data_IF_736318713984
#
_entry.id   IF_736318713984
#
_cell.length_a   1.000
_cell.length_b   1.000
_cell.length_c   1.000
_cell.angle_alpha   90.00
_cell.angle_beta   90.00
_cell.angle_gamma   90.00
#
_symmetry.space_group_name_H-M   'P 1'
#
loop_
_entity.id
_entity.type
_entity.pdbx_description
1 polymer ?
#
# COMPACT_ATOMS: atom_id res chain seq x y z
N UNK A 1 -45.90 -28.67 -25.13
CA UNK A 1 -45.79 -28.55 -23.88
C UNK A 1 -44.08 -27.74 -24.05
N UNK A 2 -43.63 -26.54 -23.75
CA UNK A 2 -42.45 -25.65 -24.41
C UNK A 2 -41.32 -25.58 -23.72
N UNK A 3 -40.59 -25.86 -24.00
CA UNK A 3 -39.20 -25.69 -23.05
C UNK A 3 -38.87 -24.88 -22.63
N UNK A 4 -38.42 -24.70 -21.56
CA UNK A 4 -38.11 -22.75 -20.99
C UNK A 4 -36.86 -22.21 -21.73
N UNK A 5 -36.57 -21.34 -22.06
CA UNK A 5 -35.73 -20.58 -22.61
C UNK A 5 -34.34 -20.98 -21.99
N UNK A 6 -33.46 -20.76 -23.12
CA UNK A 6 -31.99 -21.25 -22.12
C UNK A 6 -31.39 -20.09 -20.80
N UNK A 7 -31.64 -19.35 -21.44
CA UNK A 7 -31.37 -17.69 -20.70
C UNK A 7 -32.26 -17.55 -18.73
N UNK A 8 -33.44 -18.52 -18.20
CA UNK A 8 -33.99 -18.60 -17.48
C UNK A 8 -33.21 -20.05 -16.79
N UNK A 9 -32.81 -21.02 -17.33
CA UNK A 9 -32.16 -21.87 -16.65
C UNK A 9 -30.93 -21.78 -15.84
N UNK A 10 -30.11 -20.76 -17.08
CA UNK A 10 -28.95 -19.67 -16.09
C UNK A 10 -29.10 -18.95 -14.90
N UNK A 11 -30.01 -18.24 -14.82
CA UNK A 11 -30.68 -17.60 -14.09
C UNK A 11 -31.00 -18.11 -12.89
N UNK A 12 -31.53 -18.85 -12.95
CA UNK A 12 -32.15 -19.89 -11.74
C UNK A 12 -30.90 -20.87 -11.10
N UNK A 13 -29.77 -21.66 -12.26
CA UNK A 13 -28.42 -22.35 -11.74
C UNK A 13 -27.95 -20.79 -10.76
N UNK A 14 -27.99 -19.60 -11.31
CA UNK A 14 -26.69 -18.82 -10.68
C UNK A 14 -27.39 -18.54 -9.74
N UNK A 15 -28.90 -18.61 -9.16
CA UNK A 15 -29.16 -18.34 -7.96
C UNK A 15 -29.36 -19.44 -7.03
N UNK A 16 -29.44 -20.36 -7.11
CA UNK A 16 -29.25 -21.45 -6.84
C UNK A 16 -27.33 -22.01 -6.03
N UNK A 17 -26.31 -21.24 -7.14
CA UNK A 17 -24.89 -21.51 -6.99
C UNK A 17 -24.67 -20.47 -5.45
N UNK A 18 -25.77 -18.89 -5.70
CA UNK A 18 -25.62 -17.54 -4.63
C UNK A 18 -26.21 -18.50 -3.72
N UNK A 19 -26.75 -19.26 -3.27
CA UNK A 19 -27.61 -19.83 -2.06
C UNK A 19 -26.81 -21.05 -1.68
N UNK A 20 -26.00 -21.67 -1.81
CA UNK A 20 -25.11 -22.66 -1.10
C UNK A 20 -23.60 -22.33 -0.38
N UNK A 21 -23.42 -20.72 -0.44
CA UNK A 21 -22.06 -20.40 0.42
C UNK A 21 -23.03 -20.05 1.04
N UNK A 22 -22.57 -20.84 2.37
CA UNK A 22 -22.52 -21.63 4.26
C UNK A 22 -22.98 -19.93 4.70
N UNK A 23 -24.20 -19.83 5.47
CA UNK A 23 -24.78 -19.02 6.32
C UNK A 23 -23.17 -18.83 7.34
N UNK A 24 -22.67 -19.52 7.91
CA UNK A 24 -21.64 -19.52 8.96
C UNK A 24 -19.87 -18.64 9.00
N UNK A 25 -20.38 -17.49 7.52
CA UNK A 25 -19.09 -16.57 7.72
C UNK A 25 -19.12 -15.16 7.85
N UNK A 26 -20.72 -14.51 8.85
CA UNK A 26 -20.99 -13.40 8.29
C UNK A 26 -20.86 -12.53 9.82
N UNK A 27 -20.55 -13.38 10.70
CA UNK A 27 -20.23 -12.19 12.08
C UNK A 27 -18.66 -11.83 11.75
N UNK A 28 -18.04 -12.84 11.48
CA UNK A 28 -16.46 -12.41 11.85
C UNK A 28 -16.28 -11.02 10.26
N UNK A 29 -16.98 -10.80 9.44
CA UNK A 29 -17.17 -9.85 8.17
C UNK A 29 -17.71 -8.78 9.05
N UNK A 30 -17.92 -8.70 9.78
CA UNK A 30 -19.10 -7.58 10.44
C UNK A 30 -18.12 -6.72 11.60
N UNK A 31 -17.24 -7.01 11.91
CA UNK A 31 -15.77 -7.03 12.84
C UNK A 31 -14.59 -6.49 12.52
N UNK A 32 -14.44 -7.20 10.90
CA UNK A 32 -13.37 -7.01 10.49
C UNK A 32 -12.98 -5.65 9.71
N UNK A 33 -14.45 -5.22 9.15
CA UNK A 33 -14.80 -3.41 8.68
C UNK A 33 -14.56 -2.51 8.93
N UNK A 34 -15.19 -2.43 10.77
CA UNK A 34 -14.85 -0.98 11.07
C UNK A 34 -13.38 -0.96 11.90
N UNK A 35 -12.77 -1.73 11.95
CA UNK A 35 -11.25 -1.74 12.16
C UNK A 35 -10.37 -1.78 11.29
N UNK A 36 -10.84 -2.15 9.97
CA UNK A 36 -10.38 -1.74 8.40
C UNK A 36 -10.15 -0.42 7.90
N UNK A 37 -11.33 -0.16 7.79
CA UNK A 37 -12.08 1.05 7.85
C UNK A 37 -11.18 2.84 8.51
N UNK A 38 -11.14 1.82 9.60
CA UNK A 38 -10.33 3.44 10.68
C UNK A 38 -8.86 3.00 10.50
N UNK A 39 -8.16 1.97 10.12
CA UNK A 39 -7.05 2.23 9.69
C UNK A 39 -6.33 2.31 8.28
N UNK A 40 -7.52 2.33 7.54
CA UNK A 40 -7.94 3.17 5.82
C UNK A 40 -7.45 4.11 5.73
N UNK A 41 -8.36 5.14 6.74
CA UNK A 41 -8.76 6.60 7.04
C UNK A 41 -6.71 7.05 8.29
N UNK A 42 -6.51 6.02 8.75
CA UNK A 42 -5.38 6.93 9.29
C UNK A 42 -4.07 6.65 8.96
N UNK A 43 -4.00 5.72 7.47
CA UNK A 43 -3.12 4.93 6.39
C UNK A 43 -2.68 6.11 5.46
N UNK A 44 -4.44 6.30 5.01
CA UNK A 44 -4.49 6.96 3.99
C UNK A 44 -4.22 8.59 4.84
N UNK A 45 -4.34 9.28 5.58
CA UNK A 45 -3.78 10.75 6.30
C UNK A 45 -2.47 10.54 6.30
N UNK A 46 -1.55 9.34 6.70
CA UNK A 46 -0.05 9.35 6.63
C UNK A 46 0.39 9.25 5.41
N UNK A 47 -0.13 8.78 4.45
CA UNK A 47 0.42 8.93 2.99
C UNK A 47 -0.07 10.12 2.08
N UNK A 48 -1.22 10.42 2.70
CA UNK A 48 -1.69 12.23 2.41
C UNK A 48 -0.33 12.91 2.64
N UNK A 49 0.02 12.99 4.04
CA UNK A 49 0.81 13.91 4.32
C UNK A 49 1.92 13.89 3.50
N UNK A 50 2.61 12.76 3.17
CA UNK A 50 3.64 12.41 2.41
C UNK A 50 3.59 13.13 1.13
N UNK A 51 2.63 12.72 0.51
CA UNK A 51 2.23 13.95 -0.37
C UNK A 51 2.21 15.63 -0.55
N UNK A 52 1.19 15.52 -0.12
CA UNK A 52 1.32 17.22 0.59
C UNK A 52 2.79 17.64 0.90
N UNK A 53 3.99 17.30 1.61
CA UNK A 53 4.77 17.80 1.82
C UNK A 53 6.01 17.42 0.39
N UNK A 54 5.83 16.49 0.02
CA UNK A 54 6.79 16.91 -1.76
C UNK A 54 6.07 18.38 -2.17
N UNK A 55 4.56 17.94 -2.83
CA UNK A 55 4.00 19.07 -3.43
C UNK A 55 4.54 20.69 -2.42
N UNK A 56 4.53 20.01 -1.52
CA UNK A 56 4.87 21.92 -0.33
C UNK A 56 6.87 22.00 -0.45
N UNK A 57 7.22 21.33 -0.63
CA UNK A 57 9.06 21.35 -0.82
C UNK A 57 9.02 21.56 -2.34
N UNK A 58 8.26 21.39 -3.45
CA UNK A 58 8.48 22.10 -4.98
C UNK A 58 7.57 23.49 -4.89
N UNK A 59 7.13 23.95 -3.36
CA UNK A 59 6.86 25.80 -3.81
C UNK A 59 5.39 25.64 -4.40
N UNK A 60 4.47 24.75 -4.73
CA UNK A 60 3.76 23.93 -5.48
C UNK A 60 1.79 25.03 -4.76
N UNK A 61 0.90 25.50 -5.26
CA UNK A 61 -0.38 26.16 -4.80
C UNK A 61 -1.12 24.86 -3.69
N UNK A 62 -1.63 25.57 -3.05
CA UNK A 62 -3.02 24.91 -1.88
C UNK A 62 -3.19 23.54 -2.87
N UNK A 63 -4.18 24.04 -3.68
CA UNK A 63 -4.53 22.77 -4.83
C UNK A 63 -3.74 21.99 -5.09
N UNK A 64 -3.11 22.07 -5.78
CA UNK A 64 -1.72 21.05 -6.26
C UNK A 64 -1.62 19.98 -4.23
N UNK A 65 -0.92 20.63 -3.58
CA UNK A 65 -1.23 19.88 -2.01
C UNK A 65 -2.29 18.93 -1.92
N UNK A 66 -3.48 19.55 -2.01
CA UNK A 66 -4.87 18.86 -1.66
C UNK A 66 -4.92 17.68 -3.10
N UNK A 67 -4.20 18.33 -4.14
CA UNK A 67 -4.37 16.50 -5.07
C UNK A 67 -2.99 15.49 -4.65
N UNK A 68 -2.09 16.38 -4.56
CA UNK A 68 -1.02 15.26 -4.13
C UNK A 68 -1.36 14.59 -2.67
N UNK A 69 -1.99 15.06 -1.70
CA UNK A 69 -2.58 14.60 -0.31
C UNK A 69 -4.01 13.21 -0.90
N UNK A 70 -4.46 13.49 -1.96
CA UNK A 70 -5.17 12.38 -1.60
C UNK A 70 -4.67 11.93 -2.93
N UNK A 71 -4.09 12.13 -3.65
CA UNK A 71 -3.52 11.07 -5.18
C UNK A 71 -2.57 9.83 -4.44
N UNK A 72 -1.80 10.33 -2.92
CA UNK A 72 -0.83 9.61 -2.60
C UNK A 72 -1.43 8.86 -1.69
N UNK A 73 -2.29 8.94 -0.89
CA UNK A 73 -3.51 8.51 0.30
C UNK A 73 -4.05 7.47 0.15
N UNK A 74 -4.87 7.60 -1.55
CA UNK A 74 -5.70 6.74 -1.97
C UNK A 74 -5.23 5.77 -2.93
N UNK A 75 -3.95 6.42 -3.67
CA UNK A 75 -3.30 5.58 -4.88
C UNK A 75 -3.16 4.03 -4.76
N UNK A 76 -2.04 3.79 -3.58
CA UNK A 76 -2.32 2.13 -3.23
C UNK A 76 -3.31 1.41 -2.91
N UNK A 77 -4.52 2.22 -1.96
CA UNK A 77 -5.90 1.33 -1.85
C UNK A 77 -6.47 1.32 -2.70
N UNK A 78 -6.42 1.78 -3.93
CA UNK A 78 -7.55 2.34 -5.56
C UNK A 78 -6.76 1.33 -5.91
N UNK A 79 -5.19 0.43 -6.32
CA UNK A 79 -5.08 -0.15 -7.22
C UNK A 79 -5.51 -1.90 -6.13
N UNK A 80 -5.42 -1.52 -5.04
CA UNK A 80 -5.61 -2.64 -4.04
C UNK A 80 -6.85 -3.06 -4.54
N UNK A 81 -8.25 -1.97 -4.17
CA UNK A 81 -9.06 -2.45 -4.30
C UNK A 81 -9.60 -3.08 -5.61
N UNK A 82 -9.76 -2.08 -6.86
CA UNK A 82 -9.49 -2.98 -8.37
C UNK A 82 -9.23 -4.13 -8.21
N UNK A 83 -8.01 -4.72 -8.33
CA UNK A 83 -7.26 -6.12 -7.83
C UNK A 83 -7.99 -7.35 -7.44
N UNK A 84 -8.50 -7.19 -6.50
CA UNK A 84 -9.29 -7.60 -5.63
C UNK A 84 -10.62 -7.69 -6.03
N UNK A 85 -11.50 -6.66 -6.85
CA UNK A 85 -13.07 -6.21 -7.07
C UNK A 85 -13.35 -6.05 -5.68
N UNK A 86 -13.06 -5.09 -5.41
CA UNK A 86 -13.64 -4.47 -3.74
C UNK A 86 -14.20 -3.25 -4.72
N UNK A 87 -14.94 -2.75 -4.12
CA UNK A 87 -15.52 -1.15 -4.37
C UNK A 87 -14.25 -0.33 -4.03
N UNK A 88 -14.44 0.57 -4.89
CA UNK A 88 -13.01 1.71 -4.21
C UNK A 88 -13.63 2.65 -3.25
N UNK A 89 -12.89 2.46 -2.09
CA UNK A 89 -13.21 2.88 -0.49
C UNK A 89 -13.33 4.25 -0.59
N UNK A 90 -12.25 4.92 -0.95
CA UNK A 90 -12.47 6.44 -0.82
C UNK A 90 -14.10 7.15 -1.84
N UNK A 91 -14.48 6.14 -2.84
CA UNK A 91 -15.83 6.96 -3.66
C UNK A 91 -16.89 6.24 -2.98
N UNK A 92 -16.99 5.45 -1.67
CA UNK A 92 -17.84 4.87 -0.61
C UNK A 92 -18.14 5.87 0.43
N UNK A 93 -16.95 6.15 1.05
CA UNK A 93 -16.68 6.67 2.62
C UNK A 93 -16.06 8.54 1.77
N UNK A 94 -17.10 9.42 2.57
CA UNK A 94 -16.74 10.55 1.50
C UNK A 94 -15.57 11.27 3.06
N UNK A 95 -14.99 11.07 4.21
CA UNK A 95 -14.20 11.08 5.38
C UNK A 95 -13.12 10.87 4.43
N UNK A 96 -12.59 10.37 3.42
CA UNK A 96 -11.36 10.15 3.17
C UNK A 96 -10.75 11.05 2.29
N UNK A 97 -11.49 11.50 1.52
CA UNK A 97 -11.10 12.64 1.17
C UNK A 97 -11.13 14.51 1.74
N UNK A 98 -12.11 14.25 2.83
CA UNK A 98 -11.85 15.24 3.80
C UNK A 98 -10.78 14.43 4.90
N UNK A 99 -10.10 13.86 5.03
CA UNK A 99 -9.19 13.85 6.10
C UNK A 99 -7.44 14.04 4.94
N UNK A 100 -8.02 13.48 3.41
CA UNK A 100 -6.67 14.40 2.40
C UNK A 100 -6.73 15.74 2.67
N UNK A 101 -8.07 16.56 2.99
CA UNK A 101 -7.76 17.98 2.50
C UNK A 101 -7.25 18.50 3.99
N UNK A 102 -7.48 17.64 5.26
CA UNK A 102 -7.66 18.20 6.34
C UNK A 102 -5.87 18.36 6.55
N UNK A 103 -5.51 17.28 5.99
CA UNK A 103 -3.68 16.57 6.01
C UNK A 103 -3.08 18.20 5.31
N UNK A 104 -3.68 18.28 3.66
CA UNK A 104 -2.80 19.24 2.89
C UNK A 104 -2.94 20.48 3.61
N UNK A 105 -4.33 21.15 3.98
CA UNK A 105 -4.06 22.35 5.62
C UNK A 105 -3.12 22.30 6.79
N UNK A 106 -3.25 21.47 7.08
CA UNK A 106 -2.05 21.37 7.99
C UNK A 106 -1.02 21.99 7.60
N UNK A 107 -0.41 20.39 6.36
CA UNK A 107 1.03 21.21 6.05
C UNK A 107 0.78 22.21 5.17
N UNK A 108 -0.41 23.17 4.48
CA UNK A 108 -0.04 24.61 3.74
C UNK A 108 0.10 25.17 5.26
N UNK A 109 -0.47 25.41 6.44
CA UNK A 109 0.28 25.97 7.28
C UNK A 109 1.52 26.16 8.25
N UNK A 110 1.85 24.87 7.90
CA UNK A 110 3.19 24.40 8.53
C UNK A 110 4.33 24.90 7.86
N UNK A 111 5.20 25.87 8.48
CA UNK A 111 6.21 25.59 7.81
C UNK A 111 7.55 24.54 7.44
N UNK A 112 7.97 24.68 5.96
CA UNK A 112 8.27 23.39 5.21
C UNK A 112 9.57 23.28 6.15
N UNK A 113 10.58 24.15 6.54
CA UNK A 113 11.44 23.54 7.44
C UNK A 113 11.03 22.76 8.87
N UNK A 114 10.39 22.65 8.88
CA UNK A 114 9.77 21.77 10.25
C UNK A 114 9.73 20.21 9.69
N UNK A 115 9.75 20.06 8.14
CA UNK A 115 9.65 18.84 7.43
C UNK A 115 10.71 18.11 6.84
N UNK A 116 12.47 19.26 6.51
CA UNK A 116 13.25 19.07 6.19
C UNK A 116 13.88 18.01 6.73
N UNK A 117 15.14 17.18 6.44
CA UNK A 117 15.64 16.08 6.64
C UNK A 117 14.91 14.50 6.23
N UNK A 118 15.07 13.88 6.83
CA UNK A 118 14.21 12.40 7.10
C UNK A 118 12.92 11.94 7.39
N UNK A 119 12.14 13.14 7.92
CA UNK A 119 11.00 13.37 8.39
C UNK A 119 9.24 12.50 7.22
N UNK A 120 10.16 13.09 5.63
CA UNK A 120 9.76 12.96 4.80
C UNK A 120 9.54 11.20 4.67
N UNK A 121 10.66 10.19 4.38
CA UNK A 121 11.15 9.09 4.37
C UNK A 121 10.82 7.82 5.70
N UNK A 122 10.44 9.05 7.02
CA UNK A 122 9.91 8.36 8.30
C UNK A 122 8.08 7.75 7.83
N UNK A 123 7.40 9.50 7.63
CA UNK A 123 6.45 9.64 7.36
C UNK A 123 5.52 8.08 6.37
N UNK A 124 6.93 8.10 4.94
CA UNK A 124 6.26 7.25 4.05
C UNK A 124 6.14 5.81 4.65
N UNK A 125 7.57 5.62 5.54
CA UNK A 125 7.59 4.05 6.59
C UNK A 125 6.66 3.50 7.00
N UNK A 126 5.89 4.47 7.78
CA UNK A 126 4.88 4.57 8.48
C UNK A 126 3.57 4.30 7.55
N UNK A 127 3.30 4.72 6.57
CA UNK A 127 2.24 4.73 5.45
C UNK A 127 2.51 3.39 4.78
N UNK A 128 3.73 3.28 4.59
CA UNK A 128 4.24 1.96 3.63
C UNK A 128 3.39 0.63 4.89
N UNK A 129 4.72 0.24 6.11
CA UNK A 129 4.15 -0.61 6.55
C UNK A 129 2.78 -0.75 6.88
N UNK A 130 1.93 0.07 7.59
CA UNK A 130 0.77 0.16 7.63
C UNK A 130 -0.17 -0.47 6.29
N UNK A 131 0.06 0.03 4.89
CA UNK A 131 -0.43 -0.55 3.88
C UNK A 131 -0.41 -1.73 3.63
N UNK A 132 0.86 -2.04 3.82
CA UNK A 132 1.05 -3.64 3.48
C UNK A 132 0.34 -4.49 4.68
N UNK A 133 0.33 -4.25 5.90
CA UNK A 133 -0.86 -5.28 6.53
C UNK A 133 -1.98 -4.89 6.33
N UNK A 134 -2.44 -3.33 5.36
CA UNK A 134 -3.77 -3.65 5.27
C UNK A 134 -4.15 -3.87 3.98
N UNK A 135 -3.45 -4.26 3.32
CA UNK A 135 -3.88 -4.59 2.06
C UNK A 135 -3.61 -6.16 1.95
N UNK A 136 -3.06 -6.51 2.64
CA UNK A 136 -2.52 -7.88 2.88
C UNK A 136 -4.06 -8.89 3.50
N UNK A 137 -4.31 -7.84 4.48
CA UNK A 137 -5.56 -8.23 5.29
C UNK A 137 -6.93 -8.44 4.62
N UNK A 138 -6.92 -7.10 3.48
CA UNK A 138 -8.25 -7.02 2.76
C UNK A 138 -7.96 -8.15 1.95
N UNK A 139 -6.91 -8.55 1.11
CA UNK A 139 -6.71 -9.45 0.03
C UNK A 139 -7.31 -10.82 0.64
N UNK A 140 -7.24 -11.14 1.92
CA UNK A 140 -7.23 -12.17 2.34
C UNK A 140 -8.58 -12.29 2.90
N UNK A 141 -9.20 -11.45 3.07
CA UNK A 141 -11.13 -11.37 3.02
C UNK A 141 -12.09 -11.25 2.49
N UNK A 142 -11.36 -10.88 1.21
CA UNK A 142 -12.02 -11.25 -0.11
C UNK A 142 -11.62 -12.59 -0.48
N UNK A 143 -10.96 -13.58 0.20
CA UNK A 143 -10.83 -15.16 -0.37
C UNK A 143 -9.30 -15.38 -1.10
N UNK A 144 -8.60 -14.22 -1.27
CA UNK A 144 -7.64 -14.67 -2.11
C UNK A 144 -6.24 -15.35 -1.20
N UNK A 145 -5.81 -16.16 -1.98
CA UNK A 145 -4.62 -17.18 -1.03
C UNK A 145 -3.64 -16.19 -0.54
N UNK A 146 -3.00 -16.62 0.42
CA UNK A 146 -2.19 -16.37 1.06
C UNK A 146 -0.69 -15.61 0.57
N UNK A 147 -0.02 -16.54 -0.49
CA UNK A 147 0.96 -15.67 -1.37
C UNK A 147 0.26 -14.60 -2.16
N UNK A 148 -0.21 -14.77 -2.85
CA UNK A 148 -1.28 -13.55 -3.66
C UNK A 148 -1.15 -12.09 -2.17
N UNK A 149 -1.93 -12.58 -1.64
CA UNK A 149 -2.05 -11.73 -0.29
C UNK A 149 -1.10 -11.16 0.15
N UNK A 150 0.25 -11.74 0.12
CA UNK A 150 1.41 -11.08 0.79
C UNK A 150 1.61 -9.95 -0.46
N UNK A 151 2.09 -10.34 -1.49
CA UNK A 151 2.36 -9.68 -2.84
C UNK A 151 1.05 -8.31 -3.16
N UNK A 152 -0.04 -8.46 -2.67
CA UNK A 152 -1.33 -7.39 -2.43
C UNK A 152 -1.03 -6.38 -1.43
N UNK A 153 -0.28 -6.98 -0.28
CA UNK A 153 -0.04 -5.82 0.61
C UNK A 153 1.58 -4.61 0.24
N UNK A 154 2.40 -5.67 -0.39
CA UNK A 154 3.44 -5.03 -0.91
C UNK A 154 3.14 -4.33 -1.78
N UNK A 155 2.05 -4.42 -2.93
CA UNK A 155 1.95 -3.16 -3.88
C UNK A 155 1.14 -2.63 -3.41
N UNK A 156 0.25 -2.74 -2.46
CA UNK A 156 -0.63 -1.63 -1.72
C UNK A 156 0.18 -0.43 -1.37
N UNK A 157 1.05 -1.08 -0.37
CA UNK A 157 1.65 -0.16 0.07
C UNK A 157 2.95 0.60 -0.30
N UNK A 158 3.24 0.25 -1.98
CA UNK A 158 4.27 1.04 -2.60
C UNK A 158 3.74 1.95 -3.77
N UNK A 159 2.49 1.21 -4.10
CA UNK A 159 1.99 1.68 -5.25
C UNK A 159 1.65 3.92 -4.53
N UNK A 160 0.96 3.89 -3.98
CA UNK A 160 1.02 5.45 -3.47
C UNK A 160 2.07 6.35 -3.54
N UNK A 161 3.20 5.38 -2.77
CA UNK A 161 4.36 6.55 -2.68
C UNK A 161 4.92 6.46 -4.44
N UNK A 162 5.21 5.85 -5.43
CA UNK A 162 5.37 5.67 -6.81
C UNK A 162 4.52 6.33 -7.64
N UNK A 163 3.34 6.29 -7.23
CA UNK A 163 2.17 7.61 -7.76
C UNK A 163 3.10 8.77 -7.61
N UNK A 164 2.93 8.96 -6.25
CA UNK A 164 3.59 10.56 -5.76
C UNK A 164 4.91 11.09 -6.28
N UNK A 165 5.42 10.04 -6.11
CA UNK A 165 6.98 10.27 -6.64
C UNK A 165 7.55 10.40 -8.68
N UNK A 166 6.33 9.31 -9.18
CA UNK A 166 6.63 9.52 -10.95
C UNK A 166 5.81 11.19 -11.14
N UNK A 167 4.63 11.34 -10.56
CA UNK A 167 3.94 13.10 -10.49
C UNK A 167 4.26 14.21 -10.28
N UNK A 168 5.61 13.77 -9.23
CA UNK A 168 6.25 14.81 -9.21
C UNK A 168 7.68 14.85 -9.93
N UNK A 169 7.90 14.28 -10.47
CA UNK A 169 9.36 14.08 -11.43
C UNK A 169 10.94 13.63 -11.04
N UNK A 170 10.18 13.07 -9.76
CA UNK A 170 11.28 12.85 -9.01
C UNK A 170 11.58 11.10 -9.19
N UNK A 171 13.22 10.71 -9.12
CA UNK A 171 13.09 9.50 -8.75
C UNK A 171 12.61 8.77 -7.47
N UNK A 172 11.78 7.46 -7.85
CA UNK A 172 11.14 7.01 -6.35
C UNK A 172 11.99 6.06 -5.47
N UNK A 173 11.35 6.46 -4.19
CA UNK A 173 12.10 5.16 -2.89
C UNK A 173 12.33 4.03 -3.76
N UNK A 174 11.32 3.71 -4.51
CA UNK A 174 11.55 1.92 -4.89
C UNK A 174 12.61 1.94 -5.75
N UNK A 175 13.71 2.92 -6.54
CA UNK A 175 14.68 2.46 -7.01
C UNK A 175 15.62 2.97 -6.57
N UNK A 176 15.99 3.70 -5.00
CA UNK A 176 16.88 3.36 -4.16
C UNK A 176 17.21 2.13 -3.70
N UNK A 177 18.57 2.18 -3.35
CA UNK A 177 19.02 0.30 -2.97
C UNK A 177 19.27 0.31 -1.74
N UNK A 178 17.64 0.95 -1.05
CA UNK A 178 17.41 0.57 0.21
C UNK A 178 16.47 0.12 0.41
N UNK A 179 16.63 -0.49 1.85
CA UNK A 179 15.22 -1.57 2.44
C UNK A 179 13.69 -0.93 2.68
N UNK A 180 13.41 -0.46 1.16
CA UNK A 180 12.02 -0.30 1.02
C UNK A 180 11.01 -1.12 0.91
N UNK A 181 11.01 -1.78 -0.27
CA UNK A 181 10.11 -2.85 -0.51
C UNK A 181 10.35 -3.84 0.37
N UNK A 182 11.42 -4.28 0.82
CA UNK A 182 11.65 -5.43 1.72
C UNK A 182 11.22 -5.14 3.47
N UNK A 183 11.14 -4.14 3.57
CA UNK A 183 9.81 -3.69 4.83
C UNK A 183 8.54 -3.72 4.86
N UNK A 184 7.82 -3.22 3.86
CA UNK A 184 6.74 -3.88 2.92
C UNK A 184 6.86 -5.25 2.84
N UNK A 185 7.27 -5.87 2.71
CA UNK A 185 7.29 -7.48 2.45
C UNK A 185 7.23 -8.21 3.87
N UNK A 186 8.41 -7.91 4.71
CA UNK A 186 8.23 -8.46 6.44
C UNK A 186 6.64 -8.07 6.59
N UNK A 187 6.38 -6.58 6.63
CA UNK A 187 5.10 -6.37 6.87
C UNK A 187 3.81 -7.07 6.66
N UNK A 188 3.74 -6.91 5.12
CA UNK A 188 3.16 -8.13 4.55
C UNK A 188 2.95 -10.08 4.99
N UNK A 189 3.95 -9.77 5.03
CA UNK A 189 4.12 -11.50 5.10
C UNK A 189 4.03 -11.57 6.68
N UNK A 190 4.27 -11.38 7.65
CA UNK A 190 4.19 -11.65 8.79
C UNK A 190 2.59 -10.96 9.13
N UNK A 191 1.94 -10.42 9.10
CA UNK A 191 0.31 -10.00 8.94
C UNK A 191 -0.43 -11.51 8.20
N UNK A 192 -0.27 -12.18 6.98
CA UNK A 192 -0.15 -13.12 6.37
C UNK A 192 0.03 -14.20 7.03
N UNK A 193 0.92 -14.56 7.99
CA UNK A 193 1.36 -15.71 8.29
C UNK A 193 0.36 -15.84 9.78
N UNK A 194 0.75 -14.29 10.46
CA UNK A 194 -0.27 -14.43 11.90
C UNK A 194 -1.67 -14.59 11.43
N UNK A 195 -2.24 -14.30 10.58
CA UNK A 195 -3.56 -14.33 9.59
C UNK A 195 -3.76 -16.50 9.57
N UNK A 196 -3.02 -16.44 9.15
CA UNK A 196 -3.36 -17.74 9.03
C UNK A 196 -2.82 -18.83 9.74
N UNK A 197 -2.30 -18.63 11.09
CA UNK A 197 -2.27 -19.13 12.46
C UNK A 197 -2.99 -18.83 13.21
N UNK A 198 -4.30 -17.89 13.05
CA UNK A 198 -5.44 -17.72 13.90
C UNK A 198 -4.63 -16.95 15.12
N UNK A 199 -3.85 -16.22 15.26
CA UNK A 199 -3.73 -15.16 16.04
C UNK A 199 -4.46 -13.98 16.32
N UNK A 200 -4.28 -12.77 16.94
CA UNK A 200 -5.27 -12.25 17.30
C UNK A 200 -5.06 -10.66 16.58
N UNK A 201 -5.67 -10.66 16.03
CA UNK A 201 -5.86 -9.55 14.92
C UNK A 201 -5.36 -8.34 15.13
N UNK A 202 -5.53 -8.16 16.40
CA UNK A 202 -4.92 -6.56 16.82
C UNK A 202 -3.27 -6.96 17.00
N UNK A 203 -3.14 -8.21 17.89
CA UNK A 203 -1.55 -8.09 17.74
C UNK A 203 -0.91 -8.46 16.28
N UNK A 204 -1.25 -9.25 15.46
CA UNK A 204 -1.09 -9.35 14.17
C UNK A 204 -0.82 -8.30 13.44
N UNK A 205 -1.46 -7.15 13.67
CA UNK A 205 -1.64 -6.22 12.55
C UNK A 205 -0.71 -5.02 13.09
N UNK A 206 -0.74 -4.87 14.43
CA UNK A 206 0.29 -3.78 15.08
C UNK A 206 1.44 -4.31 15.37
N UNK A 207 1.31 -5.66 15.16
CA UNK A 207 2.90 -6.15 15.38
C UNK A 207 3.47 -6.67 14.28
N UNK A 208 2.87 -7.02 13.17
CA UNK A 208 3.59 -6.76 11.56
C UNK A 208 3.58 -5.32 11.16
N UNK A 209 2.75 -4.55 11.35
CA UNK A 209 3.32 -3.08 10.77
C UNK A 209 4.60 -2.30 11.41
N UNK A 210 4.51 -2.44 13.23
CA UNK A 210 5.57 -2.38 13.71
C UNK A 210 7.13 -2.99 13.50
N UNK A 211 6.79 -4.14 12.94
CA UNK A 211 8.50 -4.85 12.70
C UNK A 211 8.58 -4.27 11.42
N UNK A 212 7.76 -4.46 10.38
CA UNK A 212 8.14 -3.41 8.89
C UNK A 212 8.96 -2.16 9.18
N UNK A 213 8.34 -1.42 10.24
CA UNK A 213 8.90 0.14 11.02
C UNK A 213 10.19 -0.07 11.27
N UNK A 214 10.46 -0.76 12.39
CA UNK A 214 11.15 -1.21 12.86
C UNK A 214 12.44 -0.92 11.61
N UNK A 215 12.05 -2.12 11.12
CA UNK A 215 13.28 -2.24 9.56
C UNK A 215 13.54 -1.25 9.01
N UNK A 216 12.43 -0.28 8.55
CA UNK A 216 12.51 1.02 7.57
C UNK A 216 13.50 1.93 8.50
N UNK A 217 12.94 1.82 9.89
CA UNK A 217 13.42 3.01 10.75
C UNK A 217 14.70 2.82 10.88
N UNK A 218 15.17 1.54 10.38
CA UNK A 218 16.89 1.12 11.36
C UNK A 218 17.41 1.27 10.25
N UNK A 219 16.62 0.88 8.77
CA UNK A 219 17.31 1.32 7.32
C UNK A 219 17.64 3.05 6.95
N UNK A 220 16.95 3.94 7.38
CA UNK A 220 16.77 5.26 7.27
C UNK A 220 17.82 5.75 8.27
N UNK A 221 18.17 4.81 9.20
CA UNK A 221 18.88 5.18 10.73
C UNK A 221 20.03 5.15 10.35
N UNK A 222 20.49 3.85 9.46
CA UNK A 222 21.90 3.23 9.37
C UNK A 222 22.36 3.08 8.22
N UNK A 223 21.54 3.53 7.19
CA UNK A 223 22.00 4.26 5.88
C UNK A 223 22.16 2.75 4.94
N UNK A 224 21.28 1.32 5.50
CA UNK A 224 21.53 0.13 4.87
C UNK A 224 21.03 0.14 3.76
N UNK A 225 21.93 -0.40 2.56
CA UNK A 225 21.41 -0.74 1.66
C UNK A 225 21.50 -2.03 0.91
N UNK A 226 21.05 -1.98 -0.17
CA UNK A 226 21.19 -3.67 -0.81
C UNK A 226 22.54 -3.50 -1.85
N UNK A 227 23.05 -4.41 -2.11
CA UNK A 227 24.46 -4.13 -3.40
C UNK A 227 23.39 -4.13 -4.84
N UNK A 228 23.55 -3.15 -5.32
CA UNK A 228 23.55 -3.01 -7.05
C UNK A 228 23.91 -4.05 -7.96
N UNK A 229 23.47 -4.49 -8.90
CA UNK A 229 23.40 -5.33 -9.41
C UNK A 229 24.80 -4.13 -10.17
N UNK A 230 25.90 -5.14 -10.35
CA UNK A 230 27.03 -4.81 -10.88
C UNK A 230 27.30 -5.82 -12.45
N UNK A 231 27.27 -5.38 -13.53
CA UNK A 231 28.15 -5.81 -14.52
C UNK A 231 29.19 -6.37 -14.61
N UNK A 232 29.66 -7.45 -14.71
CA UNK A 232 31.20 -7.79 -14.28
C UNK A 232 31.68 -7.55 -16.10
N UNK A 233 32.04 -6.33 -16.17
CA UNK A 233 33.30 -6.23 -17.19
C UNK A 233 34.03 -7.15 -17.23
N UNK A 234 33.91 -8.60 -17.65
CA UNK A 234 35.34 -9.15 -17.82
C UNK A 234 35.93 -9.35 -19.16
N UNK A 235 37.06 -8.86 -18.67
CA UNK A 235 38.46 -9.01 -19.61
C UNK A 235 38.63 -8.88 -20.58
N UNK A 236 37.69 -8.12 -21.64
CA UNK A 236 38.03 -8.04 -23.26
C UNK A 236 39.15 -6.86 -23.43
N UNK A 237 39.48 -5.79 -22.32
CA UNK A 237 39.91 -4.61 -22.36
C UNK A 237 41.53 -4.95 -22.47
N UNK A 238 41.51 -6.17 -21.37
CA UNK A 238 43.01 -6.79 -21.67
C UNK A 238 43.69 -7.23 -22.39
N UNK A 239 43.10 -8.00 -23.87
CA UNK A 239 43.58 -8.73 -24.74
C UNK A 239 44.09 -7.42 -25.68
N UNK A 240 43.13 -6.44 -26.09
CA UNK A 240 43.78 -5.32 -26.80
C UNK A 240 44.57 -4.74 -26.56
N UNK A 241 45.36 -4.98 -25.88
CA UNK A 241 46.80 -3.90 -25.05
C UNK A 241 47.79 -4.96 -25.20
N UNK A 242 48.28 -6.02 -25.55
CA UNK A 242 49.46 -6.39 -26.32
C UNK A 242 49.76 -5.98 -27.20
N UNK A 243 50.61 -5.40 -28.11
CA UNK A 243 51.51 -4.51 -29.20
C UNK A 243 52.45 -5.76 -28.94
N UNK A 244 51.71 -6.64 -30.47
CA UNK A 244 53.48 -7.25 -31.26
C UNK A 244 54.33 -6.44 -31.82
#
# INVERSE_FOLDING_TARGET
MATPAPAKVIKDAAKDVAQDVTPDIVDAQVILTPLLDALDIVGVAVFALSGALIAAKERQTFVTLAFFALLTGVGGGSVRDLLIGAPVFWMTDPWVAAACLLVALAVWFTPTRWWDGKLLDYADGVGLTAYAVLGSAKALSYGIPPVPAMVMGVVTGTVGGIIRDVIAGRPSILMRPELYVTAAALSASLCVIGSVLEGPRLLVWTGAALAGLALRGAAIHYNLSLPPYHERRAATDAEAQQPD
#
